data_IF_086732129380
#
_entry.id   IF_086732129380
#
_cell.length_a   1.000
_cell.length_b   1.000
_cell.length_c   1.000
_cell.angle_alpha   90.00
_cell.angle_beta   90.00
_cell.angle_gamma   90.00
#
_symmetry.space_group_name_H-M   'P 1'
#
loop_
_entity.id
_entity.type
_entity.pdbx_description
1 polymer ?
#
# COMPACT_ATOMS: atom_id res chain seq x y z
N UNK A 1 -9.93 -26.45 44.19
CA UNK A 1 -8.77 -26.85 42.66
C UNK A 1 -8.52 -25.60 41.83
N UNK A 2 -7.34 -25.47 41.20
CA UNK A 2 -6.79 -24.11 41.18
C UNK A 2 -6.98 -24.32 39.34
N UNK A 3 -7.84 -23.11 39.13
CA UNK A 3 -8.15 -22.64 37.53
C UNK A 3 -7.25 -22.31 37.20
N UNK A 4 -6.54 -22.42 35.91
CA UNK A 4 -5.15 -22.24 35.12
C UNK A 4 -6.49 -21.62 34.19
N UNK A 5 -5.84 -20.04 34.28
CA UNK A 5 -6.19 -19.40 33.19
C UNK A 5 -4.93 -19.08 32.47
N UNK A 6 -5.72 -19.41 31.20
CA UNK A 6 -4.61 -19.75 29.44
C UNK A 6 -4.89 -18.25 29.09
N UNK A 7 -4.20 -17.56 28.96
CA UNK A 7 -3.74 -16.48 28.72
C UNK A 7 -3.62 -16.84 27.12
N UNK A 8 -5.16 -16.54 26.35
CA UNK A 8 -5.42 -16.39 25.24
C UNK A 8 -4.20 -14.80 24.42
N UNK A 9 -3.11 -14.66 24.03
CA UNK A 9 -2.97 -13.80 23.04
C UNK A 9 -3.48 -13.66 22.34
N UNK A 10 -4.19 -12.82 22.21
CA UNK A 10 -5.11 -12.15 20.48
C UNK A 10 -3.74 -11.50 20.21
N UNK A 11 -2.98 -12.25 19.07
CA UNK A 11 -2.03 -11.43 18.40
C UNK A 11 -3.04 -10.98 17.15
N UNK A 12 -3.36 -9.68 17.29
CA UNK A 12 -3.89 -8.97 16.45
C UNK A 12 -2.92 -8.58 14.91
N UNK A 13 -3.44 -9.76 14.00
CA UNK A 13 -2.57 -9.65 12.13
C UNK A 13 -3.20 -8.01 12.00
N UNK A 14 -2.30 -7.13 11.78
CA UNK A 14 -2.57 -5.92 11.34
C UNK A 14 -2.67 -6.62 9.69
N UNK A 15 -3.76 -5.89 9.17
CA UNK A 15 -3.82 -6.26 7.40
C UNK A 15 -3.17 -4.97 6.89
N UNK A 16 -2.35 -5.27 5.78
CA UNK A 16 -1.70 -4.54 5.20
C UNK A 16 -2.76 -3.50 3.96
N UNK A 17 -3.71 -3.94 3.66
CA UNK A 17 -4.78 -3.06 2.75
C UNK A 17 -5.30 -2.09 3.50
N UNK A 18 -5.05 -1.35 3.13
CA UNK A 18 -5.23 -0.01 3.40
C UNK A 18 -6.49 0.58 2.07
N UNK A 19 -6.99 1.32 3.32
CA UNK A 19 -8.66 1.82 2.59
C UNK A 19 -7.87 3.59 2.31
N UNK A 20 -8.33 4.07 0.99
CA UNK A 20 -8.32 5.66 0.76
C UNK A 20 -9.06 6.51 1.73
N UNK A 21 -8.12 7.62 2.53
CA UNK A 21 -8.52 8.44 3.70
C UNK A 21 -8.51 9.45 2.91
N UNK A 22 -9.50 10.43 2.55
CA UNK A 22 -10.00 11.06 1.44
C UNK A 22 -9.35 12.35 2.68
N UNK A 23 -8.49 13.38 2.62
CA UNK A 23 -8.23 14.84 2.54
C UNK A 23 -6.84 15.08 1.95
N UNK A 24 -6.54 15.34 0.97
CA UNK A 24 -5.29 16.20 0.01
C UNK A 24 -4.52 14.80 -0.50
N UNK A 25 -4.95 13.27 -0.12
CA UNK A 25 -4.23 12.16 -1.07
C UNK A 25 -4.74 12.07 -2.28
N UNK A 26 -4.25 12.53 -3.16
CA UNK A 26 -5.14 12.26 -4.57
C UNK A 26 -4.40 10.71 -5.33
N UNK A 27 -2.99 10.35 -4.87
CA UNK A 27 -2.98 8.96 -5.66
C UNK A 27 -3.44 7.84 -4.87
N UNK A 28 -3.94 8.04 -3.47
CA UNK A 28 -5.03 7.91 -2.05
C UNK A 28 -6.35 7.43 -3.14
N UNK A 29 -6.72 8.89 -3.22
CA UNK A 29 -8.33 8.95 -4.10
C UNK A 29 -8.39 7.92 -5.21
N UNK A 30 -7.60 8.06 -6.09
CA UNK A 30 -7.23 7.32 -7.59
C UNK A 30 -6.98 5.87 -7.65
N UNK A 31 -6.97 5.70 -6.42
CA UNK A 31 -6.62 3.88 -6.35
C UNK A 31 -7.68 2.85 -5.70
N UNK A 32 -7.79 1.97 -6.32
CA UNK A 32 -8.64 1.18 -5.74
C UNK A 32 -8.60 0.18 -4.86
N UNK A 33 -7.04 -0.48 -4.56
CA UNK A 33 -6.84 -1.03 -2.96
C UNK A 33 -5.21 -0.33 -3.14
N UNK A 34 -5.12 0.17 -1.94
CA UNK A 34 -3.65 0.36 -1.49
C UNK A 34 -2.87 -1.31 -0.73
N UNK A 35 -1.71 -1.29 -0.46
CA UNK A 35 -0.97 -2.33 0.30
C UNK A 35 0.19 -1.53 0.75
N UNK A 36 0.16 -2.06 1.69
CA UNK A 36 1.71 -1.73 2.57
C UNK A 36 2.57 -2.47 2.34
N UNK A 37 3.78 -2.14 2.33
CA UNK A 37 4.97 -3.07 2.09
C UNK A 37 6.21 -3.11 3.18
N UNK A 38 6.65 -4.49 2.96
CA UNK A 38 7.77 -4.34 4.13
C UNK A 38 8.52 -3.61 4.18
N UNK A 39 8.87 -2.67 3.39
CA UNK A 39 10.57 -2.19 2.98
C UNK A 39 9.70 -0.53 3.43
N UNK A 40 8.49 -0.57 3.93
CA UNK A 40 7.85 1.14 3.70
C UNK A 40 7.54 1.54 2.92
N UNK A 41 7.40 1.05 1.80
CA UNK A 41 6.62 1.79 0.56
C UNK A 41 5.21 1.60 0.63
N UNK A 42 4.40 1.77 -0.30
CA UNK A 42 2.93 1.99 -0.67
C UNK A 42 2.44 1.40 -2.12
N UNK A 43 1.80 0.21 -2.32
CA UNK A 43 1.55 -0.25 -3.88
C UNK A 43 0.04 0.31 -4.37
N UNK A 44 -0.01 0.83 -5.28
CA UNK A 44 -1.29 1.38 -5.39
C UNK A 44 -1.83 0.43 -6.53
N UNK A 45 -2.85 0.13 -6.68
CA UNK A 45 -3.60 -0.53 -7.77
C UNK A 45 -4.58 0.35 -8.18
N UNK A 46 -4.93 0.62 -9.60
CA UNK A 46 -5.46 1.77 -10.15
C UNK A 46 -6.66 0.59 -10.72
N UNK A 47 -7.85 1.29 -10.84
CA UNK A 47 -9.44 0.47 -11.14
C UNK A 47 -8.81 -0.10 -12.52
N UNK A 48 -8.06 0.25 -13.91
CA UNK A 48 -7.82 -0.88 -14.66
C UNK A 48 -6.97 -1.89 -14.21
N UNK A 49 -6.74 -2.17 -12.75
CA UNK A 49 -5.73 -3.39 -12.13
C UNK A 49 -4.16 -2.57 -12.52
N UNK A 50 -3.81 -1.35 -13.26
CA UNK A 50 -2.44 -1.73 -13.14
C UNK A 50 -1.86 -0.95 -11.82
N UNK A 51 -0.55 -1.01 -11.24
CA UNK A 51 0.20 -0.78 -10.65
C UNK A 51 0.72 0.30 -10.36
N UNK A 52 1.34 1.12 -9.44
CA UNK A 52 2.14 2.29 -9.38
C UNK A 52 3.05 2.24 -7.96
N UNK A 53 4.41 2.10 -7.46
CA UNK A 53 4.80 2.04 -6.24
C UNK A 53 5.37 3.22 -6.05
N UNK A 54 5.44 3.61 -4.47
CA UNK A 54 5.57 4.50 -3.38
C UNK A 54 6.77 4.18 -2.94
N UNK A 55 8.26 4.75 -2.55
CA UNK A 55 8.75 4.82 -1.70
C UNK A 55 8.65 5.17 -0.44
N UNK A 56 8.99 4.57 0.39
CA UNK A 56 8.88 5.02 2.05
C UNK A 56 9.01 6.43 2.29
N UNK A 57 9.76 7.07 1.14
CA UNK A 57 10.01 8.39 1.34
C UNK A 57 9.01 9.80 0.52
N UNK A 58 7.31 9.00 0.39
CA UNK A 58 6.66 9.25 -0.71
C UNK A 58 7.17 9.85 -2.04
N UNK A 59 7.91 8.82 -2.63
CA UNK A 59 8.57 9.17 -4.30
C UNK A 59 7.89 7.90 -4.72
N UNK A 60 7.22 8.44 -6.14
CA UNK A 60 6.84 7.43 -7.42
C UNK A 60 7.73 6.40 -8.22
N UNK A 61 8.38 5.20 -7.86
CA UNK A 61 9.29 4.64 -8.18
C UNK A 61 9.36 3.73 -9.29
N UNK A 62 10.32 3.28 -9.82
CA UNK A 62 9.77 2.13 -11.17
C UNK A 62 9.34 0.83 -10.75
N UNK A 63 8.28 0.18 -10.92
CA UNK A 63 8.09 -0.98 -10.35
C UNK A 63 8.27 -1.70 -12.10
N UNK A 64 9.41 -2.97 -11.69
CA UNK A 64 9.48 -3.80 -12.52
C UNK A 64 7.95 -4.76 -13.06
N UNK A 65 7.70 -5.19 -14.07
CA UNK A 65 6.50 -6.23 -14.68
C UNK A 65 6.88 -7.07 -13.65
N UNK A 66 5.36 -8.21 -12.94
CA UNK A 66 5.71 -9.13 -12.99
C UNK A 66 6.57 -9.88 -11.24
N UNK A 67 7.33 -8.58 -11.16
CA UNK A 67 8.36 -8.20 -9.43
C UNK A 67 7.23 -8.38 -8.62
N UNK A 68 8.16 -9.24 -7.25
CA UNK A 68 7.15 -9.62 -6.39
C UNK A 68 7.28 -9.02 -5.22
N UNK A 69 6.21 -8.33 -4.64
CA UNK A 69 6.72 -7.01 -3.51
C UNK A 69 6.04 -8.13 -2.10
N UNK A 70 6.67 -7.63 -0.96
CA UNK A 70 6.08 -8.17 0.07
C UNK A 70 5.31 -7.32 1.36
N UNK A 71 4.11 -7.56 1.37
CA UNK A 71 3.11 -6.29 2.17
C UNK A 71 3.92 -6.65 3.77
N UNK A 72 3.57 -6.14 4.51
CA UNK A 72 3.22 -6.09 5.86
C UNK A 72 2.97 -6.93 6.20
N UNK A 73 1.94 -7.88 6.44
CA UNK A 73 1.76 -9.10 6.88
C UNK A 73 2.11 -10.18 6.10
N UNK A 74 2.88 -10.08 5.31
CA UNK A 74 3.82 -11.00 4.77
C UNK A 74 3.06 -11.65 3.92
N UNK A 75 1.87 -11.17 2.78
CA UNK A 75 1.42 -11.59 1.35
C UNK A 75 2.74 -11.02 0.66
N UNK A 76 2.59 -12.22 -0.72
CA UNK A 76 2.98 -11.61 -1.65
C UNK A 76 2.46 -11.33 -3.01
N UNK A 77 2.57 -9.93 -3.54
CA UNK A 77 1.67 -9.81 -4.22
C UNK A 77 2.49 -9.58 -5.83
N UNK A 78 1.89 -9.64 -6.78
CA UNK A 78 2.44 -9.34 -8.47
C UNK A 78 2.40 -8.59 -8.87
N UNK A 79 3.15 -7.18 -9.32
CA UNK A 79 3.22 -6.48 -9.75
C UNK A 79 2.79 -6.50 -11.65
N UNK A 80 1.41 -5.09 -11.79
CA UNK A 80 1.02 -5.62 -12.51
C UNK A 80 1.43 -3.77 -13.38
N UNK A 81 2.17 -4.13 -14.28
CA UNK A 81 2.52 -2.39 -15.19
C UNK A 81 3.33 -1.79 -14.25
N UNK A 82 3.83 -0.60 -14.72
CA UNK A 82 4.49 0.57 -14.09
C UNK A 82 4.05 2.08 -14.05
N UNK A 83 3.05 2.48 -13.59
CA UNK A 83 1.90 3.77 -13.92
C UNK A 83 3.20 4.41 -13.04
N UNK A 84 4.29 4.78 -12.95
CA UNK A 84 5.23 5.74 -12.03
C UNK A 84 4.68 7.22 -12.61
N UNK A 85 4.58 7.51 -14.00
CA UNK A 85 4.14 9.03 -14.02
C UNK A 85 2.95 9.31 -13.71
N UNK A 86 1.92 8.87 -14.30
CA UNK A 86 0.91 8.84 -13.24
C UNK A 86 0.61 9.07 -12.12
N UNK A 87 1.60 8.21 -11.39
CA UNK A 87 1.70 8.50 -9.52
C UNK A 87 2.26 9.17 -9.61
N UNK A 88 3.36 10.01 -9.84
CA UNK A 88 4.08 10.96 -9.71
C UNK A 88 3.24 12.14 -10.15
N UNK A 89 2.54 12.30 -10.98
CA UNK A 89 1.12 13.80 -11.23
C UNK A 89 0.69 13.71 -10.12
N UNK A 90 0.04 12.27 -9.49
CA UNK A 90 -1.03 12.37 -8.15
C UNK A 90 -0.24 12.77 -6.58
N UNK A 91 1.04 12.50 -6.82
CA UNK A 91 1.55 12.89 -5.64
C UNK A 91 1.90 14.24 -5.61
N UNK A 92 1.97 14.98 -6.67
CA UNK A 92 2.48 16.16 -6.98
C UNK A 92 1.03 16.98 -6.53
N UNK A 93 -0.11 16.51 -7.38
CA UNK A 93 -1.00 17.33 -6.97
C UNK A 93 -1.91 17.06 -5.67
N UNK A 94 -1.20 15.84 -5.05
CA UNK A 94 -1.91 16.44 -3.52
C UNK A 94 -1.33 17.27 -2.92
N UNK A 95 0.12 17.30 -3.16
CA UNK A 95 1.17 18.63 -2.25
C UNK A 95 0.81 20.15 -2.97
N UNK A 96 0.20 19.98 -4.21
CA UNK A 96 -0.27 21.31 -4.56
C UNK A 96 -1.57 21.71 -4.15
N UNK A 97 -2.38 21.07 -3.31
CA UNK A 97 -4.18 21.49 -3.43
C UNK A 97 -4.59 22.14 -1.40
N UNK A 98 -2.84 22.31 -0.95
CA UNK A 98 -2.87 23.11 0.48
C UNK A 98 -3.95 24.13 0.69
#
# INVERSE_FOLDING_TARGET
MKARITAVVAATVLSAIVTPSFAGDAAAASAKKMFLLKDGGTLYVFEDGKTALEDKFGRAINLKEGQSLETVDGQKITANGNEVARLDGLLRQGHSGG
#
